data_IF_925985576557
#
_entry.id   IF_925985576557
#
_cell.length_a   1.000
_cell.length_b   1.000
_cell.length_c   1.000
_cell.angle_alpha   90.00
_cell.angle_beta   90.00
_cell.angle_gamma   90.00
#
_symmetry.space_group_name_H-M   'P 1'
#
loop_
_entity.id
_entity.type
_entity.pdbx_description
1 polymer ?
#
# COMPACT_ATOMS: atom_id res chain seq x y z
N UNK A 1 8.27 -28.95 -32.61
CA UNK A 1 8.60 -29.74 -31.60
C UNK A 1 8.10 -28.74 -30.69
N UNK A 2 7.21 -28.95 -30.09
CA UNK A 2 6.06 -28.57 -29.58
C UNK A 2 6.78 -27.85 -28.24
N UNK A 3 6.86 -26.55 -27.69
CA UNK A 3 7.47 -26.33 -26.69
C UNK A 3 6.14 -26.53 -25.20
N UNK A 4 6.60 -27.63 -24.36
CA UNK A 4 5.54 -27.92 -22.96
C UNK A 4 5.69 -26.16 -22.52
N UNK A 5 3.95 -25.84 -22.44
CA UNK A 5 3.96 -24.56 -21.08
C UNK A 5 4.04 -24.84 -19.91
N UNK A 6 3.86 -26.26 -19.75
CA UNK A 6 4.26 -26.87 -18.29
C UNK A 6 5.19 -25.68 -16.91
N UNK A 7 6.43 -25.79 -17.22
CA UNK A 7 7.44 -24.54 -16.92
C UNK A 7 6.99 -23.18 -16.61
N UNK A 8 6.25 -22.41 -17.50
CA UNK A 8 6.12 -21.25 -17.52
C UNK A 8 4.73 -21.03 -16.56
N UNK A 9 3.85 -21.29 -16.59
CA UNK A 9 2.75 -21.20 -15.70
C UNK A 9 3.10 -21.50 -14.02
N UNK A 10 3.86 -22.48 -13.58
CA UNK A 10 4.24 -22.67 -12.40
C UNK A 10 5.22 -21.48 -11.75
N UNK A 11 6.18 -21.38 -12.33
CA UNK A 11 6.66 -19.59 -12.41
C UNK A 11 5.92 -18.73 -12.46
N UNK A 12 4.85 -18.49 -13.30
CA UNK A 12 3.59 -17.39 -13.02
C UNK A 12 3.17 -17.58 -11.69
N UNK A 13 2.97 -18.81 -11.27
CA UNK A 13 2.06 -19.08 -9.80
C UNK A 13 2.79 -18.32 -8.59
N UNK A 14 3.85 -19.15 -9.04
CA UNK A 14 5.22 -19.31 -7.76
C UNK A 14 5.10 -17.30 -7.03
N UNK A 15 5.74 -16.40 -8.33
CA UNK A 15 5.57 -15.10 -8.52
C UNK A 15 4.63 -14.25 -8.52
N UNK A 16 3.10 -14.39 -8.78
CA UNK A 16 2.10 -14.18 -8.08
C UNK A 16 1.89 -14.39 -6.47
N UNK A 17 2.49 -15.56 -6.07
CA UNK A 17 1.82 -15.73 -5.05
C UNK A 17 3.00 -15.20 -3.61
N UNK A 18 4.38 -14.90 -3.91
CA UNK A 18 5.11 -14.13 -3.89
C UNK A 18 4.54 -12.58 -3.92
N UNK A 19 4.24 -11.77 -5.19
CA UNK A 19 3.64 -10.78 -4.60
C UNK A 19 2.94 -10.67 -3.56
N UNK A 20 1.59 -11.48 -3.46
CA UNK A 20 0.70 -11.00 -3.01
C UNK A 20 1.37 -11.40 -1.19
N UNK A 21 2.08 -12.48 -1.18
CA UNK A 21 2.61 -12.41 0.14
C UNK A 21 3.40 -10.85 0.46
N UNK A 22 4.08 -10.31 0.05
CA UNK A 22 4.83 -9.27 -0.08
C UNK A 22 3.95 -8.07 0.34
N UNK A 23 3.23 -8.19 -0.25
CA UNK A 23 1.49 -6.80 -0.10
C UNK A 23 0.99 -6.96 1.16
N UNK A 24 1.12 -7.98 1.48
CA UNK A 24 -0.33 -8.45 2.86
C UNK A 24 1.23 -8.23 4.07
N UNK A 25 2.70 -8.70 3.92
CA UNK A 25 3.37 -8.57 5.21
C UNK A 25 3.61 -6.46 5.24
N UNK A 26 4.06 -5.95 3.90
CA UNK A 26 3.92 -4.94 3.88
C UNK A 26 2.75 -3.83 4.78
N UNK A 27 1.59 -4.37 4.20
CA UNK A 27 0.27 -3.90 4.75
C UNK A 27 0.11 -4.64 6.40
N UNK A 28 0.18 -5.04 6.70
CA UNK A 28 0.89 -5.57 8.32
C UNK A 28 1.57 -4.64 8.82
N UNK A 29 2.80 -4.32 8.15
CA UNK A 29 3.61 -3.86 9.23
C UNK A 29 3.11 -2.28 9.38
N UNK A 30 2.81 -1.95 7.97
CA UNK A 30 2.10 -0.42 8.11
C UNK A 30 0.73 -0.53 9.09
N UNK A 31 0.24 -1.44 9.32
CA UNK A 31 -0.75 -1.28 10.71
C UNK A 31 -0.48 -1.42 11.78
N UNK A 32 0.86 -2.09 12.18
CA UNK A 32 1.21 -2.69 13.54
C UNK A 32 2.20 -1.65 13.91
N UNK A 33 2.91 -0.78 12.86
CA UNK A 33 4.15 0.07 13.29
C UNK A 33 3.30 1.40 13.45
N UNK A 34 2.13 1.79 13.09
CA UNK A 34 1.25 2.50 13.06
C UNK A 34 2.20 4.42 12.41
N UNK A 35 3.01 3.49 10.99
CA UNK A 35 3.52 4.40 10.19
C UNK A 35 2.41 5.04 9.57
N UNK A 36 2.05 6.33 10.18
CA UNK A 36 0.85 7.32 9.58
C UNK A 36 1.18 7.93 8.33
N UNK A 37 2.33 7.60 8.23
CA UNK A 37 2.50 8.29 6.31
C UNK A 37 3.37 7.39 5.72
N UNK A 38 2.59 6.41 4.57
CA UNK A 38 2.86 5.81 3.55
C UNK A 38 3.06 6.86 2.66
N UNK A 39 4.30 6.33 1.59
CA UNK A 39 3.99 6.75 0.31
C UNK A 39 3.40 5.71 -0.99
N UNK A 40 2.14 5.97 -1.95
CA UNK A 40 2.33 4.85 -2.78
C UNK A 40 2.01 5.49 -4.02
N UNK A 41 2.84 4.88 -5.06
CA UNK A 41 2.98 5.50 -6.55
C UNK A 41 1.76 5.30 -7.23
N UNK A 42 0.74 4.30 -6.79
CA UNK A 42 -0.61 4.49 -7.89
C UNK A 42 -2.09 4.79 -6.89
N UNK A 43 -2.04 5.75 -5.63
CA UNK A 43 -3.11 5.71 -5.50
C UNK A 43 -3.72 7.22 -5.51
N UNK A 44 -4.28 7.97 -5.45
CA UNK A 44 -4.60 9.47 -5.56
C UNK A 44 -3.59 10.42 -4.95
N UNK A 45 -2.98 11.25 -5.57
CA UNK A 45 -2.09 12.42 -5.45
C UNK A 45 -2.98 12.94 -4.00
N UNK A 46 -2.15 13.30 -3.01
CA UNK A 46 -0.69 13.29 -3.22
C UNK A 46 -0.15 11.76 -2.74
N UNK A 47 -1.09 11.06 -2.31
CA UNK A 47 -0.50 9.39 -2.13
C UNK A 47 -0.21 9.43 -0.67
N UNK A 48 -0.68 10.46 0.09
CA UNK A 48 -0.06 10.54 1.25
C UNK A 48 -1.00 9.95 2.01
N UNK A 49 -1.12 8.78 3.43
CA UNK A 49 -1.95 7.64 3.48
C UNK A 49 -1.41 7.06 5.08
N UNK A 50 -2.36 6.46 5.46
CA UNK A 50 -2.29 5.52 6.66
C UNK A 50 -2.91 4.70 6.27
N UNK A 51 -2.42 3.29 6.99
CA UNK A 51 -3.18 1.93 5.97
C UNK A 51 -4.08 1.62 7.50
N UNK A 52 -5.56 1.12 7.15
CA UNK A 52 -6.30 0.85 8.83
C UNK A 52 -6.36 -0.84 8.10
N UNK A 53 -6.57 -1.71 9.35
CA UNK A 53 -7.05 -3.29 9.29
C UNK A 53 -8.62 -2.67 9.44
N UNK A 54 -9.25 -3.40 8.78
CA UNK A 54 -10.73 -3.27 8.59
C UNK A 54 -11.31 -4.64 8.23
N UNK A 55 -11.92 -5.46 8.99
CA UNK A 55 -11.76 -6.98 9.37
C UNK A 55 -10.85 -7.35 8.90
N UNK A 56 -11.41 -8.73 7.67
CA UNK A 56 -10.23 -9.43 6.92
C UNK A 56 -9.46 -8.69 6.01
N UNK A 57 -9.56 -7.40 6.03
CA UNK A 57 -8.78 -6.34 4.46
C UNK A 57 -7.97 -5.33 5.32
N UNK A 58 -7.54 -4.61 4.21
CA UNK A 58 -7.42 -3.06 4.56
C UNK A 58 -7.58 -1.94 3.91
N UNK A 59 -8.17 -1.07 4.60
CA UNK A 59 -8.41 0.38 4.03
C UNK A 59 -7.32 1.84 4.10
N UNK A 60 -7.40 2.37 3.24
CA UNK A 60 -6.17 3.50 3.22
C UNK A 60 -7.28 4.46 3.26
N UNK A 61 -6.68 5.18 4.12
CA UNK A 61 -7.08 6.23 4.58
C UNK A 61 -6.35 7.41 4.59
N UNK A 62 -6.60 8.21 3.65
CA UNK A 62 -5.80 9.36 3.11
C UNK A 62 -5.37 10.83 4.74
N UNK A 63 -4.54 11.21 4.39
CA UNK A 63 -3.92 12.04 5.45
C UNK A 63 -4.97 13.58 4.96
N UNK A 64 -5.49 14.02 6.23
CA UNK A 64 -6.18 15.58 6.00
C UNK A 64 -4.87 16.41 5.32
N UNK A 65 -5.94 17.13 4.25
CA UNK A 65 -4.62 18.48 4.27
C UNK A 65 -4.70 19.35 5.21
N UNK A 66 -3.87 19.73 6.16
CA UNK A 66 -3.72 20.83 7.39
C UNK A 66 -2.99 21.66 6.36
N UNK A 67 -3.55 22.67 6.01
CA UNK A 67 -3.10 23.89 5.13
C UNK A 67 -2.82 24.99 6.70
N UNK A 68 -2.90 24.24 7.83
CA UNK A 68 -2.58 25.32 9.29
C UNK A 68 -1.03 25.71 9.11
N UNK A 69 -0.62 26.91 8.10
CA UNK A 69 0.49 27.53 7.99
C UNK A 69 0.40 28.99 7.52
N UNK A 70 -0.56 29.83 7.65
CA UNK A 70 -1.13 31.09 7.84
C UNK A 70 -1.92 31.41 9.29
N UNK A 71 -0.38 31.36 10.16
CA UNK A 71 -0.52 32.35 10.95
C UNK A 71 -0.85 33.91 10.97
N UNK A 72 -2.11 34.33 10.53
CA UNK A 72 -1.92 35.90 10.81
C UNK A 72 -1.83 35.81 12.23
N UNK A 73 -0.67 36.60 12.41
CA UNK A 73 -0.62 37.57 13.67
C UNK A 73 -1.36 38.74 13.67
N UNK A 74 -1.79 38.81 14.70
CA UNK A 74 -2.74 39.59 14.81
C UNK A 74 -1.55 40.77 15.32
N UNK A 75 -1.93 41.97 14.20
CA UNK A 75 -1.29 43.51 14.26
C UNK A 75 -2.07 44.27 15.16
#
# INVERSE_FOLDING_TARGET
>A
MKTNPFPSVFLAVFLIQGCISTKNATLLGATVQRISFNVAYHVPFPALGHVVSVGTGYRWEPVPWQLSGFREEPM
#
